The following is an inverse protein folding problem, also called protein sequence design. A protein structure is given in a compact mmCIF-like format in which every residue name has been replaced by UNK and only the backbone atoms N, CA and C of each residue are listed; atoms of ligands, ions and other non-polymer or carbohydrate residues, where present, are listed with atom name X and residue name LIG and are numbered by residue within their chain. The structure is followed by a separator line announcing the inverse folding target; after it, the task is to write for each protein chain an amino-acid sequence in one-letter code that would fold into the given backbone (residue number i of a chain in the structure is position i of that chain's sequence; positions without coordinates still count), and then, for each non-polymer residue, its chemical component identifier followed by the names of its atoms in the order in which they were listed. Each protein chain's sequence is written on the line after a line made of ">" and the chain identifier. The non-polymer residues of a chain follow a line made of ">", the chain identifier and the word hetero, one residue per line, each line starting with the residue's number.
data_IF_331146331732
#
_entry.id   IF_331146331732
#
_cell.length_a   1.000
_cell.length_b   1.000
_cell.length_c   1.000
_cell.angle_alpha   90.00
_cell.angle_beta   90.00
_cell.angle_gamma   90.00
#
_symmetry.space_group_name_H-M   'P 1'
#
loop_
_entity.id
_entity.type
_entity.pdbx_description
1 polymer ?
#
# COMPACT_ATOMS: atom_id res chain seq x y z
N UNK A 1 -8.45 9.49 -14.92
CA UNK A 1 -7.26 8.41 -14.70
C UNK A 1 -6.71 8.60 -13.17
N UNK A 2 -7.73 8.69 -12.00
CA UNK A 2 -8.31 7.44 -11.69
C UNK A 2 -7.86 6.24 -11.67
N UNK A 3 -6.88 6.09 -11.49
CA UNK A 3 -6.28 4.79 -11.13
C UNK A 3 -7.07 4.44 -9.73
N UNK A 4 -8.09 3.91 -9.84
CA UNK A 4 -9.12 3.18 -8.75
C UNK A 4 -8.05 2.42 -8.32
N UNK A 5 -7.89 2.71 -6.88
CA UNK A 5 -6.94 2.31 -6.01
C UNK A 5 -7.74 0.84 -5.03
N UNK A 6 -8.57 0.16 -5.95
CA UNK A 6 -9.42 -0.83 -5.61
C UNK A 6 -8.16 -1.42 -4.77
N UNK A 7 -8.42 -1.47 -3.51
CA UNK A 7 -7.65 -2.42 -2.77
C UNK A 7 -9.18 -3.73 -2.44
N UNK A 8 -8.84 -4.62 -3.07
CA UNK A 8 -10.51 -5.71 -2.16
C UNK A 8 -9.99 -5.78 -0.90
N UNK A 9 -10.88 -5.91 -0.24
CA UNK A 9 -10.42 -6.49 1.21
C UNK A 9 -9.90 -8.09 1.05
N UNK A 10 -8.89 -7.79 1.75
CA UNK A 10 -7.83 -9.17 2.30
C UNK A 10 -9.08 -10.63 2.44
N UNK A 11 -10.22 -10.52 2.64
CA UNK A 11 -11.29 -11.54 2.70
C UNK A 11 -11.57 -12.14 1.44
N UNK A 12 -11.84 -11.57 0.25
CA UNK A 12 -11.80 -12.06 -1.32
C UNK A 12 -10.50 -12.67 -1.73
N UNK A 13 -9.48 -12.81 -1.57
CA UNK A 13 -8.45 -13.19 -1.93
C UNK A 13 -8.40 -14.95 -2.01
N UNK A 14 -9.04 -15.35 -0.70
CA UNK A 14 -9.22 -17.04 -0.45
C UNK A 14 -10.86 -17.69 -1.22
N UNK A 15 -11.79 -16.56 -2.13
CA UNK A 15 -12.60 -17.60 -2.87
C UNK A 15 -12.73 -16.57 -4.12
N UNK A 16 -12.63 -17.50 -5.34
CA UNK A 16 -13.55 -16.92 -6.73
C UNK A 16 -12.13 -15.86 -7.52
N UNK A 17 -12.26 -16.54 -8.18
CA UNK A 17 -11.63 -16.75 -9.99
C UNK A 17 -12.91 -15.65 -10.22
N UNK A 18 -12.63 -14.27 -10.79
CA UNK A 18 -12.88 -13.69 -12.23
C UNK A 18 -14.22 -13.10 -12.62
N UNK A 19 -15.33 -13.53 -11.26
CA UNK A 19 -16.44 -13.25 -11.58
C UNK A 19 -17.37 -12.26 -10.52
N UNK A 20 -17.45 -10.70 -11.06
CA UNK A 20 -18.05 -9.94 -10.00
C UNK A 20 -17.78 -9.17 -9.33
N UNK A 21 -16.72 -8.48 -9.25
CA UNK A 21 -16.54 -7.36 -8.09
C UNK A 21 -17.66 -6.50 -7.90
N UNK A 22 -18.61 -6.18 -7.01
CA UNK A 22 -19.49 -5.64 -6.79
C UNK A 22 -18.43 -3.85 -6.52
N UNK A 23 -19.55 -3.15 -7.00
CA UNK A 23 -19.29 -1.53 -6.58
C UNK A 23 -19.39 -1.45 -5.35
N UNK A 24 -19.92 -2.61 -4.24
CA UNK A 24 -19.74 -2.47 -2.71
C UNK A 24 -18.15 -2.68 -2.35
N UNK A 25 -17.65 -3.72 -3.26
CA UNK A 25 -16.58 -4.42 -2.94
C UNK A 25 -15.18 -3.71 -3.05
N UNK A 26 -15.28 -2.13 -4.12
CA UNK A 26 -14.77 -0.99 -4.68
C UNK A 26 -14.45 -0.23 -3.71
N UNK A 27 -13.70 -0.38 -2.64
CA UNK A 27 -13.61 1.03 -1.98
C UNK A 27 -12.58 2.26 -3.23
N UNK A 28 -13.33 3.37 -3.01
CA UNK A 28 -13.05 4.63 -3.70
C UNK A 28 -11.98 5.03 -2.14
N UNK A 29 -10.95 5.63 -2.37
CA UNK A 29 -10.60 5.82 -1.05
C UNK A 29 -10.31 7.85 -1.61
N UNK A 30 -10.81 8.42 -0.58
CA UNK A 30 -10.52 9.59 -0.58
C UNK A 30 -9.21 10.61 -0.49
N UNK A 31 -8.87 11.52 -1.14
CA UNK A 31 -8.24 12.13 -0.92
C UNK A 31 -7.75 12.75 0.48
N UNK A 32 -6.61 12.73 0.72
CA UNK A 32 -6.07 12.34 2.17
C UNK A 32 -5.20 14.30 2.07
N UNK A 33 -6.65 14.93 2.47
CA UNK A 33 -6.52 16.98 2.27
C UNK A 33 -4.96 17.58 3.74
N UNK A 34 -5.49 16.36 4.66
CA UNK A 34 -4.75 16.75 5.48
C UNK A 34 -3.15 16.60 5.43
N UNK A 35 -2.46 15.39 4.72
CA UNK A 35 -1.20 15.15 4.27
C UNK A 35 -1.58 14.57 2.90
N UNK A 36 -1.07 16.00 1.89
CA UNK A 36 -1.57 15.39 0.25
C UNK A 36 0.12 14.41 -0.15
N UNK A 37 1.34 14.53 0.69
CA UNK A 37 2.50 13.62 0.44
C UNK A 37 2.06 11.97 0.81
N UNK A 38 1.07 11.94 1.76
CA UNK A 38 0.16 10.41 1.73
C UNK A 38 -1.01 9.91 0.06
N UNK A 39 -1.35 11.06 -0.49
CA UNK A 39 -2.17 10.39 -1.77
C UNK A 39 -1.23 9.46 -2.93
N UNK A 40 -1.42 8.08 -3.06
CA UNK A 40 -1.67 7.36 -3.72
C UNK A 40 -0.68 8.17 -5.12
N UNK A 41 -1.18 8.49 -5.93
CA UNK A 41 -1.37 9.05 -6.75
C UNK A 41 0.12 9.87 -7.12
N UNK A 42 0.14 10.93 -5.82
CA UNK A 42 1.21 12.04 -5.59
C UNK A 42 2.65 10.95 -5.41
N UNK A 43 2.14 9.97 -4.32
CA UNK A 43 3.83 9.12 -4.20
C UNK A 43 4.30 7.68 -5.60
N UNK A 44 3.37 7.64 -6.54
CA UNK A 44 3.74 7.15 -7.72
C UNK A 44 4.04 7.74 -8.46
N UNK A 45 3.66 9.06 -9.22
CA UNK A 45 4.20 10.42 -9.76
C UNK A 45 5.93 10.37 -8.80
N UNK A 46 6.00 9.99 -7.30
CA UNK A 46 7.61 10.84 -7.39
C UNK A 46 8.30 9.53 -7.59
N UNK A 47 7.69 8.30 -7.23
CA UNK A 47 8.29 7.12 -7.91
C UNK A 47 8.77 7.01 -9.17
N UNK A 48 7.99 7.30 -10.11
CA UNK A 48 8.41 7.20 -11.14
C UNK A 48 9.06 8.26 -11.75
N UNK A 49 9.49 9.55 -10.97
CA UNK A 49 10.41 10.61 -11.07
C UNK A 49 12.08 10.28 -10.64
N UNK A 50 12.04 9.34 -10.13
CA UNK A 50 13.25 8.87 -9.50
C UNK A 50 13.58 7.59 -10.02
N UNK A 51 12.53 7.39 -11.00
CA UNK A 51 12.83 6.08 -12.11
C UNK A 51 13.68 6.61 -13.70
N UNK A 52 14.50 5.61 -14.32
CA UNK A 52 15.29 6.14 -15.29
C UNK A 52 13.68 6.20 -16.40
N UNK A 53 13.94 7.11 -17.12
CA UNK A 53 12.69 7.18 -18.63
C UNK A 53 12.29 5.91 -19.45
N UNK A 54 13.49 5.16 -19.53
CA UNK A 54 13.41 3.35 -20.21
C UNK A 54 12.65 2.88 -19.84
N UNK A 55 12.25 3.15 -18.30
CA UNK A 55 11.78 1.76 -17.56
C UNK A 55 10.10 2.43 -17.59
N UNK A 56 9.78 3.58 -17.55
CA UNK A 56 8.37 4.28 -17.67
C UNK A 56 7.55 3.88 -18.48
N UNK A 57 8.46 3.67 -20.01
CA UNK A 57 7.29 2.97 -21.29
C UNK A 57 7.04 1.57 -20.81
N UNK A 58 8.01 0.80 -19.96
CA UNK A 58 7.59 -0.49 -19.88
C UNK A 58 6.52 -0.96 -19.18
N UNK A 59 5.36 -1.48 -19.52
CA UNK A 59 4.20 -2.06 -18.87
C UNK A 59 4.59 -3.53 -18.36
N UNK A 60 5.98 -4.23 -18.53
CA UNK A 60 6.22 -5.71 -17.94
C UNK A 60 6.94 -5.79 -16.36
N UNK A 61 7.04 -4.80 -16.14
CA UNK A 61 7.68 -4.53 -14.43
C UNK A 61 6.62 -3.74 -13.70
N UNK A 62 6.53 -4.55 -12.98
CA UNK A 62 5.70 -4.09 -11.81
C UNK A 62 6.33 -3.15 -10.64
N UNK A 63 7.70 -3.34 -10.08
CA UNK A 63 8.60 -2.99 -8.82
C UNK A 63 10.13 -2.82 -9.62
N UNK A 64 10.60 -1.96 -9.35
CA UNK A 64 12.20 -1.87 -9.44
C UNK A 64 13.18 -2.06 -8.54
N UNK A 65 14.49 -2.11 -8.47
CA UNK A 65 15.08 -2.70 -7.48
C UNK A 65 15.61 -1.53 -7.21
N UNK A 66 15.50 -1.02 -5.65
CA UNK A 66 16.65 0.09 -4.92
C UNK A 66 17.99 -0.04 -4.80
N UNK A 67 18.75 1.07 -5.46
CA UNK A 67 19.89 1.39 -5.96
C UNK A 67 20.56 1.18 -3.96
N UNK A 68 21.56 0.22 -3.72
CA UNK A 68 22.14 0.46 -2.34
C UNK A 68 22.56 1.80 -1.50
N UNK A 69 23.15 2.65 -2.39
CA UNK A 69 23.33 4.53 -2.23
C UNK A 69 22.99 5.74 -2.98
N UNK A 70 21.64 5.64 -2.39
CA UNK A 70 20.43 6.85 -3.01
C UNK A 70 20.70 7.43 -1.91
N UNK A 71 20.74 8.85 -2.36
CA UNK A 71 20.99 10.14 -1.51
C UNK A 71 19.91 11.24 -2.00
N UNK A 72 18.71 11.88 -0.64
CA UNK A 72 17.64 12.54 -0.86
C UNK A 72 17.63 13.34 -2.67
N UNK A 73 18.79 13.80 -2.58
CA UNK A 73 19.21 14.72 -3.86
C UNK A 73 19.35 13.80 -5.36
N UNK A 74 19.01 12.70 -5.01
CA UNK A 74 19.94 11.93 -6.37
C UNK A 74 19.35 11.74 -7.19
N UNK A 75 19.31 12.19 -8.66
CA UNK A 75 17.83 11.88 -9.59
C UNK A 75 17.62 10.56 -9.52
N UNK A 76 17.91 9.52 -9.86
CA UNK A 76 17.78 8.11 -9.69
C UNK A 76 17.88 7.41 -8.27
N UNK A 77 16.99 6.88 -7.62
CA UNK A 77 16.64 5.53 -6.74
C UNK A 77 16.68 4.24 -6.80
N UNK A 78 16.36 4.10 -8.26
CA UNK A 78 15.92 2.57 -8.66
C UNK A 78 16.72 2.25 -9.51
N UNK A 79 17.47 1.11 -9.94
CA UNK A 79 17.84 0.45 -10.90
C UNK A 79 16.94 0.16 -11.43
N UNK A 80 17.44 -0.54 -12.96
CA UNK A 80 16.20 -0.84 -14.61
C UNK A 80 15.66 -2.47 -14.18
N UNK A 81 16.22 -3.06 -12.93
CA UNK A 81 16.19 -4.15 -12.97
C UNK A 81 14.75 -4.83 -11.80
N UNK A 82 13.88 -5.78 -12.10
CA UNK A 82 12.72 -6.20 -10.98
C UNK A 82 13.21 -5.92 -10.12
N UNK A 83 12.05 -5.78 -8.85
CA UNK A 83 12.68 -6.32 -7.57
C UNK A 83 12.55 -8.07 -7.64
N UNK A 84 13.29 -7.97 -6.34
CA UNK A 84 13.56 -9.59 -6.81
C UNK A 84 12.32 -9.62 -5.26
N UNK A 85 11.92 -11.09 -5.95
CA UNK A 85 10.46 -11.83 -5.56
C UNK A 85 10.77 -11.89 -4.04
N UNK A 86 11.97 -12.14 -2.74
CA UNK A 86 11.73 -12.47 -1.45
C UNK A 86 11.93 -11.29 -1.15
N UNK A 87 12.58 -9.92 -1.85
CA UNK A 87 12.18 -8.87 -1.37
C UNK A 87 10.95 -8.43 -1.16
N UNK A 88 10.13 -8.34 -2.29
CA UNK A 88 8.62 -7.98 -2.26
C UNK A 88 7.81 -8.86 -1.35
N UNK A 89 7.99 -10.31 -1.05
CA UNK A 89 7.50 -11.07 0.13
C UNK A 89 7.99 -9.79 1.50
N UNK A 90 9.08 -10.26 1.55
CA UNK A 90 9.30 -8.93 3.05
C UNK A 90 8.38 -7.95 3.40
N UNK A 91 8.43 -7.15 2.05
CA UNK A 91 7.83 -5.57 2.29
C UNK A 91 5.81 -5.91 2.41
N UNK A 92 5.38 -7.18 1.71
CA UNK A 92 4.26 -7.40 1.60
C UNK A 92 4.20 -8.06 3.19
N UNK A 93 4.43 -9.02 3.82
CA UNK A 93 4.46 -9.11 5.57
C UNK A 93 4.74 -7.83 6.12
N UNK A 94 5.53 -7.18 6.29
CA UNK A 94 5.85 -5.60 7.09
C UNK A 94 4.45 -4.96 7.18
N UNK A 95 3.90 -5.01 5.61
CA UNK A 95 2.64 -3.62 5.81
C UNK A 95 1.82 -4.72 5.81
N UNK A 96 1.17 -5.99 6.16
CA UNK A 96 0.05 -6.56 6.53
C UNK A 96 0.45 -6.50 8.09
N UNK A 97 1.79 -6.82 8.47
CA UNK A 97 1.56 -6.99 10.09
C UNK A 97 1.58 -5.77 10.84
N UNK A 98 2.14 -4.45 9.77
CA UNK A 98 1.37 -2.68 10.38
C UNK A 98 0.04 -3.19 10.24
N UNK A 99 -0.88 -3.42 9.77
CA UNK A 99 -2.01 -3.54 9.32
C UNK A 99 -2.97 -3.74 10.55
N UNK A 100 -1.81 -4.64 11.15
CA UNK A 100 -3.10 -5.87 11.99
C UNK A 100 -2.88 -5.24 13.24
N UNK A 101 -1.90 -4.86 13.65
CA UNK A 101 -1.95 -3.89 14.81
C UNK A 101 -2.64 -2.87 14.78
N UNK A 102 -2.50 -2.11 13.64
CA UNK A 102 -3.44 -0.60 13.51
C UNK A 102 -4.93 -0.94 13.71
N UNK A 103 -5.49 -1.76 12.71
CA UNK A 103 -6.68 -2.57 13.21
C UNK A 103 -7.34 -3.10 14.48
N UNK A 104 -6.13 -3.73 14.85
CA UNK A 104 -6.18 -4.40 17.00
C UNK A 104 -6.43 -2.93 17.59
N UNK A 105 -5.82 -1.73 17.14
CA UNK A 105 -5.94 -0.50 17.65
C UNK A 105 -7.19 0.00 17.85
N UNK A 106 -7.66 -0.07 16.94
CA UNK A 106 -9.30 0.72 16.60
C UNK A 106 -10.23 0.00 17.25
N UNK A 107 -9.75 -1.39 17.10
CA UNK A 107 -11.11 -2.45 17.93
C UNK A 107 -10.90 -2.13 19.27
N UNK A 108 -9.40 -1.52 19.94
CA UNK A 108 -9.44 -1.55 21.61
C UNK A 108 -9.94 -0.22 21.71
N UNK A 109 -9.72 0.76 20.79
CA UNK A 109 -10.52 2.17 21.01
C UNK A 109 -12.13 2.00 21.04
N UNK A 110 -12.77 1.20 20.16
CA UNK A 110 -14.14 1.52 19.35
C UNK A 110 -14.86 0.53 20.75
N UNK A 111 -14.54 -0.50 21.97
CA UNK A 111 -14.75 -1.04 22.86
C UNK A 111 -13.81 -1.02 24.36
N UNK A 112 -13.66 0.23 24.61
CA UNK A 112 -12.71 0.16 26.13
C UNK A 112 -13.34 -0.50 26.93
N UNK A 113 -12.68 -1.53 27.47
CA UNK A 113 -12.94 -2.43 28.62
C UNK A 113 -13.80 -1.80 29.59
N UNK A 114 -15.29 -2.10 29.56
CA UNK A 114 -16.01 -1.45 30.86
C UNK A 114 -15.63 -2.65 31.85
N UNK A 115 -15.00 -2.17 32.65
CA UNK A 115 -14.53 -2.91 33.59
C UNK A 115 -14.60 -2.19 34.98
N UNK A 116 -15.23 -1.45 35.42
CA UNK A 116 -15.76 -0.59 36.35
C UNK A 116 -17.08 -1.73 36.97
N UNK A 117 -17.04 -1.62 38.33
CA UNK A 117 -18.36 -2.57 38.80
C UNK A 117 -18.16 -4.47 39.72
N UNK A 118 -17.06 -4.25 40.49
CA UNK A 118 -17.58 -5.12 41.59
C UNK A 118 -16.55 -4.29 42.31
N UNK A 119 -18.04 -3.83 43.47
CA UNK A 119 -17.87 -2.80 44.46
C UNK A 119 -18.71 -4.01 45.56
N UNK A 120 -18.40 -4.64 46.74
CA UNK A 120 -18.93 -5.48 47.97
C UNK A 120 -17.69 -5.81 49.04
#
# INVERSE_FOLDING_TARGET
>A
MFLCFLYPKASILRRKREEEIKDEDLLEMPENVENPFRCPVRLYEFYLSKCSNSVKQRSDLFYLQPKASCHPSSPMWYSPQPLDSTMMESMLIRILAIRDIHLDSKHQQKYPDSSDEESS
#
